data_IF_738846790857
#
_entry.id   IF_738846790857
#
_cell.length_a   1.000
_cell.length_b   1.000
_cell.length_c   1.000
_cell.angle_alpha   90.00
_cell.angle_beta   90.00
_cell.angle_gamma   90.00
#
_symmetry.space_group_name_H-M   'P 1'
#
loop_
_entity.id
_entity.type
_entity.pdbx_description
1 polymer ?
#
# COMPACT_ATOMS: atom_id res chain seq x y z
N UNK A 1 12.15 2.87 -10.33
CA UNK A 1 11.58 3.89 -9.96
C UNK A 1 11.55 5.43 -10.01
N UNK A 2 10.43 5.99 -10.03
CA UNK A 2 10.33 7.15 -10.09
C UNK A 2 10.15 8.18 -11.69
N UNK A 3 9.11 7.11 -12.17
CA UNK A 3 8.54 7.60 -13.65
C UNK A 3 7.30 8.18 -13.05
N UNK A 4 6.91 8.81 -12.36
CA UNK A 4 5.59 9.01 -11.78
C UNK A 4 4.48 8.21 -12.21
N UNK A 5 4.45 6.97 -12.35
CA UNK A 5 3.57 5.80 -12.28
C UNK A 5 2.05 6.02 -11.06
N UNK A 6 2.33 6.19 -9.75
CA UNK A 6 1.86 6.33 -8.56
C UNK A 6 0.77 7.85 -8.97
N UNK A 7 1.61 9.29 -9.46
CA UNK A 7 1.29 10.50 -9.40
C UNK A 7 0.08 10.36 -10.66
N UNK A 8 0.11 9.59 -11.60
CA UNK A 8 -0.51 9.21 -12.94
C UNK A 8 -1.97 8.46 -12.65
N UNK A 9 -1.98 7.49 -12.09
CA UNK A 9 -2.36 6.46 -11.30
C UNK A 9 -3.89 7.59 -10.46
N UNK A 10 -3.18 8.30 -9.03
CA UNK A 10 -3.85 9.58 -8.61
C UNK A 10 -4.36 10.46 -9.14
N UNK A 11 -4.21 10.74 -10.36
CA UNK A 11 -4.40 12.08 -11.32
C UNK A 11 -5.21 11.37 -12.27
N UNK A 12 -5.55 10.35 -12.61
CA UNK A 12 -6.91 9.37 -13.30
C UNK A 12 -8.03 9.32 -12.55
N UNK A 13 -7.78 8.89 -11.12
CA UNK A 13 -8.83 8.24 -10.47
C UNK A 13 -9.62 9.86 -9.75
N UNK A 14 -8.30 10.53 -9.59
CA UNK A 14 -9.48 12.23 -9.38
C UNK A 14 -10.12 12.69 -10.35
N UNK A 15 -9.89 12.60 -11.58
CA UNK A 15 -10.50 12.54 -12.87
C UNK A 15 -11.49 11.73 -12.96
N UNK A 16 -11.59 10.45 -12.67
CA UNK A 16 -12.60 9.97 -12.62
C UNK A 16 -13.38 10.16 -12.09
N UNK A 17 -13.09 10.59 -10.84
CA UNK A 17 -14.23 10.28 -9.45
C UNK A 17 -15.58 11.31 -9.98
N UNK A 18 -16.96 10.64 -9.65
CA UNK A 18 -18.23 11.05 -9.53
C UNK A 18 -18.41 10.36 -11.62
N UNK A 19 -17.82 9.93 -11.92
CA UNK A 19 -18.52 9.41 -13.41
C UNK A 19 -18.04 7.79 -13.87
N UNK A 20 -17.12 7.13 -12.77
CA UNK A 20 -17.09 5.81 -12.51
C UNK A 20 -16.38 5.53 -11.01
N UNK A 21 -17.22 4.03 -10.70
CA UNK A 21 -16.70 3.56 -9.44
C UNK A 21 -15.22 3.36 -9.54
N UNK A 22 -14.43 3.50 -8.98
CA UNK A 22 -12.72 3.39 -9.16
C UNK A 22 -12.72 2.69 -7.51
N UNK A 23 -12.23 1.16 -7.65
CA UNK A 23 -11.83 0.71 -6.56
C UNK A 23 -10.28 0.11 -6.74
N UNK A 24 -9.42 -0.08 -5.76
CA UNK A 24 -8.77 -0.99 -5.40
C UNK A 24 -7.54 -0.03 -4.74
N UNK A 25 -6.45 -0.38 -4.68
CA UNK A 25 -5.12 0.07 -3.88
C UNK A 25 -4.02 -0.02 -4.28
N UNK A 26 -2.86 0.72 -4.20
CA UNK A 26 -1.60 1.22 -4.10
C UNK A 26 -0.28 0.37 -2.87
N UNK A 27 0.22 0.17 -3.52
CA UNK A 27 1.90 -0.40 -2.53
C UNK A 27 2.51 1.06 -2.42
N UNK A 28 2.65 1.55 -0.91
CA UNK A 28 4.03 2.62 -0.92
C UNK A 28 4.99 2.05 0.09
N UNK A 29 6.09 2.30 -0.10
CA UNK A 29 7.25 1.83 0.40
C UNK A 29 7.29 2.53 1.97
N UNK A 30 7.60 1.98 2.95
CA UNK A 30 7.65 2.54 4.32
C UNK A 30 9.24 2.10 4.67
N UNK A 31 10.06 3.20 4.97
CA UNK A 31 11.32 3.75 5.72
C UNK A 31 11.16 4.03 7.19
N UNK A 32 12.00 3.66 8.00
CA UNK A 32 12.90 4.32 9.07
C UNK A 32 13.34 5.57 8.87
N UNK A 33 13.49 6.18 10.09
CA UNK A 33 14.18 7.51 9.62
C UNK A 33 15.60 7.21 9.51
N UNK A 34 15.84 6.34 10.02
CA UNK A 34 17.59 6.06 9.67
C UNK A 34 17.60 5.42 7.89
N UNK A 35 16.74 5.54 7.28
CA UNK A 35 16.21 5.53 5.86
C UNK A 35 16.40 3.82 5.47
N UNK A 36 16.12 3.00 6.52
CA UNK A 36 16.29 1.65 5.36
C UNK A 36 14.64 1.27 5.52
N UNK A 37 14.33 0.66 4.68
CA UNK A 37 12.69 -0.13 4.34
C UNK A 37 12.71 -0.86 5.29
N UNK A 38 11.78 -0.34 6.14
CA UNK A 38 10.90 -1.14 7.10
C UNK A 38 9.62 -1.87 6.60
N UNK A 39 8.94 -2.00 5.47
CA UNK A 39 8.18 -2.77 4.86
C UNK A 39 6.86 -1.78 3.59
N UNK A 40 5.85 -2.11 3.90
CA UNK A 40 4.80 -1.60 2.76
C UNK A 40 3.42 -1.05 3.20
N UNK A 41 2.96 -0.43 2.91
CA UNK A 41 1.61 0.09 3.26
C UNK A 41 0.41 0.15 1.73
N UNK A 42 -0.46 -0.26 2.07
CA UNK A 42 -1.49 -0.62 1.29
C UNK A 42 -2.36 0.92 1.51
N UNK A 43 -2.70 1.86 0.46
CA UNK A 43 -3.30 2.88 0.34
C UNK A 43 -4.46 2.63 -0.76
N UNK A 44 -5.62 2.76 -0.61
CA UNK A 44 -6.42 3.05 -1.16
C UNK A 44 -6.75 3.97 -2.14
N UNK A 45 -7.38 3.95 -3.38
CA UNK A 45 -7.65 5.32 -4.26
C UNK A 45 -8.85 6.11 -2.85
N UNK A 46 -9.55 5.61 -1.48
CA UNK A 46 -10.52 6.40 -0.78
C UNK A 46 -9.33 7.26 0.43
N UNK A 47 -8.26 6.69 0.16
CA UNK A 47 -6.96 7.51 1.05
C UNK A 47 -6.82 6.60 2.13
N UNK A 48 -7.63 5.21 2.72
CA UNK A 48 -7.37 4.81 3.82
C UNK A 48 -5.91 4.42 3.55
N UNK A 49 -5.42 3.80 4.46
CA UNK A 49 -3.84 3.33 4.46
C UNK A 49 -3.96 2.24 6.04
N UNK A 50 -3.29 1.26 5.63
CA UNK A 50 -3.17 -0.39 6.47
C UNK A 50 -1.76 -0.48 6.12
N UNK A 51 -0.79 -1.32 7.30
CA UNK A 51 0.37 -1.81 6.88
C UNK A 51 -0.08 -3.44 6.04
N UNK A 52 1.09 -3.56 4.73
CA UNK A 52 0.32 -4.68 4.24
C UNK A 52 1.77 -5.59 4.51
N UNK A 53 2.75 -5.13 4.96
CA UNK A 53 4.55 -6.41 5.63
C UNK A 53 5.00 -5.24 5.86
N UNK A 54 5.69 -6.00 7.03
CA UNK A 54 6.87 -5.33 8.21
C UNK A 54 7.87 -6.42 8.46
N UNK A 55 8.71 -5.78 8.71
CA UNK A 55 10.44 -6.29 9.25
C UNK A 55 9.87 -5.74 11.35
N UNK A 56 10.35 -7.11 11.33
CA UNK A 56 10.72 -7.53 12.92
C UNK A 56 9.04 -8.05 13.52
N UNK A 57 8.21 -8.11 12.72
CA UNK A 57 7.22 -8.70 13.21
C UNK A 57 7.66 -10.02 13.34
N UNK A 58 6.41 -10.59 14.72
CA UNK A 58 7.12 -12.35 14.96
C UNK A 58 6.27 -13.42 14.33
N UNK A 59 4.57 -12.93 14.51
CA UNK A 59 3.76 -13.92 13.47
C UNK A 59 3.28 -13.65 12.03
N UNK A 60 2.66 -14.20 11.68
CA UNK A 60 2.08 -14.32 10.13
C UNK A 60 2.67 -14.91 9.16
N UNK A 61 2.51 -15.09 8.16
CA UNK A 61 3.01 -15.58 6.58
C UNK A 61 4.16 -14.55 5.98
N UNK A 62 5.10 -15.33 5.69
CA UNK A 62 6.67 -14.24 5.82
C UNK A 62 7.12 -14.50 3.85
N UNK A 63 7.67 -13.41 3.40
CA UNK A 63 8.36 -13.12 2.07
C UNK A 63 9.36 -12.46 2.29
N UNK A 64 10.79 -13.23 2.06
CA UNK A 64 12.08 -12.23 2.14
C UNK A 64 11.53 -12.10 3.87
N UNK A 65 12.35 -11.14 4.62
CA UNK A 65 12.96 -10.75 5.24
C UNK A 65 11.42 -9.66 6.08
N UNK A 66 10.14 -9.73 5.66
CA UNK A 66 9.21 -9.24 5.35
C UNK A 66 7.66 -10.37 5.76
N UNK A 67 7.07 -10.23 6.84
CA UNK A 67 5.97 -10.76 7.55
C UNK A 67 4.74 -9.85 6.97
N UNK A 68 4.09 -10.86 6.66
CA UNK A 68 2.32 -9.86 5.78
C UNK A 68 1.10 -10.32 6.70
N UNK A 69 0.50 -8.59 7.16
CA UNK A 69 -0.24 -8.83 7.58
C UNK A 69 -1.55 -9.12 6.82
N UNK A 70 -1.91 -10.23 6.79
CA UNK A 70 -3.39 -10.81 6.39
C UNK A 70 -4.73 -9.93 6.56
N UNK A 71 -4.55 -9.93 7.86
CA UNK A 71 -5.86 -8.85 8.16
C UNK A 71 -6.47 -7.49 8.05
N UNK A 72 -4.31 -6.99 7.58
CA UNK A 72 -5.05 -5.58 6.84
C UNK A 72 -4.87 -5.66 5.83
N UNK A 73 -4.58 -6.23 4.84
CA UNK A 73 -4.92 -6.84 3.51
C UNK A 73 -6.24 -7.42 3.28
N UNK A 74 -6.86 -8.12 4.24
CA UNK A 74 -8.59 -8.24 4.19
C UNK A 74 -9.26 -7.29 4.16
N UNK A 75 -9.05 -5.84 4.73
CA UNK A 75 -9.34 -5.02 5.70
C UNK A 75 -9.65 -4.19 4.41
N UNK A 76 -8.37 -3.86 3.40
CA UNK A 76 -8.47 -3.35 2.40
C UNK A 76 -8.45 -3.51 0.91
N UNK A 77 -8.51 -4.57 0.55
CA UNK A 77 -8.20 -5.24 -0.86
C UNK A 77 -9.84 -6.16 -1.01
N UNK A 78 -11.40 -5.55 -0.52
CA UNK A 78 -12.12 -5.80 -0.87
C UNK A 78 -12.66 -5.22 -1.59
#
# INVERSE_FOLDING_TARGET
PGIGKTTLVKRIVVKLRGTVKCSGFITEEVRSEEGGRIGFDIVTLEGKRAPLARKGVREGPMVGDYRVDLGALESVAV
#
